data_IF_130547581643
#
_entry.id   IF_130547581643
#
_cell.length_a   1.000
_cell.length_b   1.000
_cell.length_c   1.000
_cell.angle_alpha   90.00
_cell.angle_beta   90.00
_cell.angle_gamma   90.00
#
_symmetry.space_group_name_H-M   'P 1'
#
loop_
_entity.id
_entity.type
_entity.pdbx_description
1 polymer ?
#
# COMPACT_ATOMS: atom_id res chain seq x y z
N UNK A 1 3.56 -27.00 16.90
CA UNK A 1 2.82 -26.86 15.28
C UNK A 1 3.30 -25.99 14.90
N UNK A 2 3.27 -26.24 12.93
CA UNK A 2 3.89 -25.36 12.36
C UNK A 2 3.86 -24.15 12.22
N UNK A 3 4.21 -23.22 11.69
CA UNK A 3 4.01 -21.70 11.57
C UNK A 3 2.64 -21.75 10.66
N UNK A 4 2.00 -21.13 10.58
CA UNK A 4 1.37 -20.39 9.43
C UNK A 4 0.39 -18.79 9.33
N UNK A 5 0.69 -18.74 7.97
CA UNK A 5 0.48 -17.20 7.73
C UNK A 5 -1.41 -17.67 7.38
N UNK A 6 -1.89 -18.04 7.93
CA UNK A 6 -3.51 -18.48 7.69
C UNK A 6 -3.82 -17.31 8.22
N UNK A 7 -5.04 -17.04 8.02
CA UNK A 7 -6.23 -15.64 8.82
C UNK A 7 -4.97 -14.52 9.19
N UNK A 8 -3.75 -14.28 8.77
CA UNK A 8 -3.14 -12.96 9.36
C UNK A 8 -3.00 -11.86 7.93
N UNK A 9 -3.07 -10.60 8.26
CA UNK A 9 -2.92 -9.67 7.29
C UNK A 9 -1.24 -10.05 7.17
N UNK A 10 -1.15 -10.15 5.88
CA UNK A 10 0.38 -10.32 5.22
C UNK A 10 0.84 -9.08 4.52
N UNK A 11 1.63 -8.54 5.32
CA UNK A 11 2.52 -7.45 4.66
C UNK A 11 4.10 -7.73 3.80
N UNK A 12 4.04 -7.48 2.15
CA UNK A 12 5.66 -7.96 2.27
C UNK A 12 5.88 -6.51 2.02
N UNK A 13 6.66 -6.35 1.87
CA UNK A 13 7.69 -5.12 1.96
C UNK A 13 9.03 -4.88 1.40
N UNK A 14 9.14 -3.87 0.30
CA UNK A 14 11.07 -4.06 -0.05
C UNK A 14 11.71 -3.25 1.07
N UNK A 15 12.96 -3.41 1.19
CA UNK A 15 13.77 -2.65 2.47
C UNK A 15 13.87 -1.28 2.21
N UNK A 16 13.74 -0.90 1.05
CA UNK A 16 14.24 0.71 0.68
C UNK A 16 12.40 1.33 0.75
N UNK A 17 11.09 0.87 0.76
CA UNK A 17 9.84 1.58 1.49
C UNK A 17 9.82 1.09 2.82
N UNK A 18 10.44 0.57 3.91
CA UNK A 18 10.24 0.25 5.04
C UNK A 18 11.29 1.37 5.50
N UNK A 19 12.52 1.72 5.09
CA UNK A 19 13.66 2.26 5.76
C UNK A 19 14.28 3.32 4.60
N UNK A 20 14.78 4.35 4.90
CA UNK A 20 15.77 4.63 4.27
C UNK A 20 17.05 4.82 3.34
N UNK A 21 17.27 3.75 2.51
CA UNK A 21 18.35 3.38 1.76
C UNK A 21 18.60 4.13 0.50
N UNK A 22 18.25 5.58 0.47
CA UNK A 22 18.63 6.07 -0.86
C UNK A 22 20.30 6.63 -0.82
N UNK A 23 20.64 6.71 0.10
CA UNK A 23 22.31 6.85 -0.02
C UNK A 23 23.09 6.00 -0.51
N UNK A 24 22.44 4.84 -0.54
CA UNK A 24 23.01 3.32 -0.41
C UNK A 24 22.48 2.92 -1.55
N UNK A 25 21.73 3.05 -2.01
CA UNK A 25 20.85 3.01 -3.56
C UNK A 25 21.65 3.64 -4.80
N UNK A 26 22.24 4.65 -4.35
CA UNK A 26 22.98 5.69 -5.25
C UNK A 26 24.17 4.34 -5.60
N UNK A 27 24.50 3.91 -4.67
CA UNK A 27 25.89 2.90 -5.05
C UNK A 27 25.46 1.84 -6.00
N UNK A 28 24.34 1.38 -5.29
CA UNK A 28 23.89 0.06 -6.10
C UNK A 28 23.79 0.43 -7.64
N UNK A 29 23.01 1.65 -7.99
CA UNK A 29 22.96 1.98 -9.29
C UNK A 29 23.89 2.33 -10.21
N UNK A 30 24.96 2.51 -9.31
CA UNK A 30 26.48 2.25 -10.54
C UNK A 30 26.60 1.01 -10.50
N UNK A 31 26.26 0.45 -10.12
CA UNK A 31 26.76 -1.07 -10.66
C UNK A 31 27.74 -1.54 -9.69
N UNK A 32 28.34 -1.34 -8.44
CA UNK A 32 29.22 -1.33 -7.31
C UNK A 32 28.82 -2.73 -6.51
N UNK A 33 28.19 -3.77 -6.74
CA UNK A 33 27.49 -4.62 -5.29
C UNK A 33 28.34 -4.51 -4.07
N UNK A 34 30.05 -4.56 -4.73
CA UNK A 34 30.94 -4.98 -3.57
C UNK A 34 30.64 -3.67 -2.78
N UNK A 35 30.77 -2.72 -3.08
CA UNK A 35 31.13 -1.10 -2.28
C UNK A 35 29.82 -1.30 -1.78
N UNK A 36 28.61 -1.92 -2.34
CA UNK A 36 26.89 -1.11 -1.10
C UNK A 36 26.93 -2.30 -0.38
N UNK A 37 27.56 -3.60 -0.48
CA UNK A 37 27.91 -4.99 0.45
C UNK A 37 28.96 -4.28 1.64
N UNK A 38 29.85 -3.72 0.99
CA UNK A 38 30.60 -3.23 2.26
C UNK A 38 30.07 -1.76 3.25
N UNK A 39 29.89 -0.62 2.25
CA UNK A 39 29.35 0.30 2.87
C UNK A 39 28.09 0.15 3.76
N UNK A 40 27.21 -1.06 3.51
CA UNK A 40 26.18 -2.04 4.33
C UNK A 40 26.70 -2.56 6.01
N UNK A 41 27.58 -3.26 5.11
CA UNK A 41 28.85 -3.42 7.24
C UNK A 41 29.04 -3.20 7.41
N UNK A 42 29.83 -1.95 7.26
CA UNK A 42 30.20 -0.41 7.67
C UNK A 42 29.17 -0.26 8.61
N UNK A 43 28.14 -0.30 8.10
CA UNK A 43 26.95 0.53 9.09
C UNK A 43 26.06 -0.32 9.54
N UNK A 44 26.67 -1.70 9.73
CA UNK A 44 25.77 -2.43 10.18
C UNK A 44 24.73 -2.37 11.77
N UNK A 45 25.92 -1.54 12.31
CA UNK A 45 25.59 -1.59 13.81
C UNK A 45 24.69 0.17 13.65
N UNK A 46 24.41 0.59 12.40
CA UNK A 46 23.97 2.08 12.91
C UNK A 46 22.51 1.41 12.09
N UNK A 47 21.73 1.78 12.66
CA UNK A 47 20.14 1.53 12.25
C UNK A 47 19.96 2.33 10.99
N UNK A 48 19.09 1.80 9.76
CA UNK A 48 18.73 2.93 8.90
C UNK A 48 17.38 3.99 9.29
N UNK A 49 17.29 4.86 8.54
CA UNK A 49 16.15 5.95 9.31
C UNK A 49 14.62 5.02 8.98
N UNK A 50 13.81 5.48 9.45
CA UNK A 50 12.43 4.98 8.87
C UNK A 50 11.96 5.46 7.25
N UNK A 51 11.63 4.74 7.02
CA UNK A 51 11.59 5.05 5.19
C UNK A 51 9.59 5.33 5.48
N UNK A 52 9.37 5.24 3.72
CA UNK A 52 7.95 6.33 4.06
C UNK A 52 6.69 5.26 4.31
N UNK A 53 6.95 3.86 4.44
CA UNK A 53 6.15 3.18 4.64
C UNK A 53 6.25 2.58 6.49
N UNK A 54 6.87 3.05 6.85
CA UNK A 54 7.45 2.76 8.47
C UNK A 54 6.34 2.86 9.58
N UNK A 55 5.72 4.03 9.55
CA UNK A 55 4.68 3.80 10.34
C UNK A 55 3.60 2.89 9.93
N UNK A 56 3.11 2.84 8.51
CA UNK A 56 2.08 1.94 8.31
C UNK A 56 1.89 0.64 8.97
N UNK A 57 3.47 -0.22 8.47
CA UNK A 57 4.46 -1.27 9.46
C UNK A 57 4.12 -1.02 10.89
N UNK A 58 4.87 -0.12 11.20
CA UNK A 58 4.51 -0.47 12.93
C UNK A 58 3.29 -0.54 13.37
N UNK A 59 2.36 0.55 12.93
CA UNK A 59 1.23 0.74 13.58
C UNK A 59 -0.17 -0.49 13.11
N UNK A 60 1.03 -1.23 12.14
CA UNK A 60 0.15 -2.63 11.56
C UNK A 60 0.48 -3.67 12.34
N UNK A 61 1.97 -3.56 13.00
CA UNK A 61 1.85 -4.94 14.25
C UNK A 61 1.62 -4.44 15.27
N UNK A 62 1.58 -3.50 15.57
CA UNK A 62 0.67 -3.10 16.82
C UNK A 62 -0.67 -3.87 17.19
N UNK A 63 -1.17 -4.45 16.07
CA UNK A 63 -2.24 -5.46 15.94
C UNK A 63 -2.08 -6.60 16.76
N UNK A 64 -0.64 -6.93 16.92
CA UNK A 64 -0.13 -8.35 17.09
C UNK A 64 -0.49 -8.36 19.17
N UNK A 65 -0.82 -9.40 19.51
CA UNK A 65 -0.66 -8.85 21.11
C UNK A 65 -0.22 -10.64 21.69
N UNK A 66 0.06 -10.86 22.59
CA UNK A 66 0.56 -12.08 23.37
C UNK A 66 -0.36 -13.67 22.92
N UNK A 67 -1.81 -13.14 22.62
CA UNK A 67 -2.73 -14.78 22.46
C UNK A 67 -2.82 -14.17 20.83
N UNK A 68 -2.46 -13.34 20.04
CA UNK A 68 -2.89 -13.43 18.53
C UNK A 68 -1.96 -12.73 17.86
N UNK A 69 -1.38 -12.96 16.83
CA UNK A 69 -0.59 -12.69 15.75
C UNK A 69 -1.16 -12.53 14.55
N UNK A 70 -1.93 -11.82 14.39
CA UNK A 70 -3.12 -11.36 13.55
C UNK A 70 -2.50 -10.52 11.96
N UNK A 71 -1.29 -10.04 12.69
CA UNK A 71 -0.47 -9.00 11.45
C UNK A 71 0.57 -9.74 11.18
N UNK A 72 1.58 -10.35 9.63
CA UNK A 72 2.67 -10.83 9.76
C UNK A 72 3.69 -9.60 8.16
N UNK A 73 4.38 -8.76 8.87
CA UNK A 73 4.97 -8.13 8.04
C UNK A 73 6.70 -9.19 7.19
N UNK A 74 6.70 -9.38 6.10
CA UNK A 74 7.78 -10.32 5.91
C UNK A 74 8.63 -8.77 5.05
N UNK A 75 9.90 -8.86 4.69
CA UNK A 75 10.77 -8.53 4.10
C UNK A 75 11.05 -8.80 2.62
N UNK A 76 10.24 -8.32 1.64
CA UNK A 76 11.01 -8.84 0.20
C UNK A 76 11.77 -8.08 -0.77
N UNK A 77 12.91 -7.83 -1.17
CA UNK A 77 13.71 -7.49 -1.41
C UNK A 77 14.58 -7.75 -2.33
N UNK A 78 15.04 -7.09 -3.65
CA UNK A 78 16.15 -7.57 -4.39
C UNK A 78 17.58 -7.25 -3.79
N UNK A 79 17.49 -6.60 -2.59
CA UNK A 79 19.37 -6.71 -1.84
C UNK A 79 19.70 -8.05 -1.57
N UNK A 80 20.86 -7.82 -1.65
CA UNK A 80 21.83 -9.21 -1.31
C UNK A 80 21.60 -9.58 -0.07
N UNK A 81 21.77 -11.03 0.72
CA UNK A 81 21.77 -11.56 1.79
C UNK A 81 22.44 -10.95 3.14
N UNK A 82 23.75 -10.12 2.53
CA UNK A 82 24.79 -9.74 3.63
C UNK A 82 24.17 -8.20 3.93
N UNK A 83 23.89 -7.48 3.21
CA UNK A 83 22.67 -6.33 3.23
C UNK A 83 21.56 -6.36 3.90
N UNK A 84 20.76 -7.38 3.75
CA UNK A 84 19.31 -8.12 4.56
C UNK A 84 19.62 -8.06 5.85
N UNK A 85 20.81 -8.31 6.63
CA UNK A 85 21.31 -8.21 8.07
C UNK A 85 21.20 -6.90 8.44
N UNK A 86 21.46 -5.56 7.84
CA UNK A 86 21.24 -4.23 8.29
C UNK A 86 19.24 -4.07 8.23
N UNK A 87 18.77 -4.61 7.45
CA UNK A 87 17.58 -4.26 7.44
C UNK A 87 16.60 -4.92 8.51
N UNK A 88 17.21 -6.44 8.86
CA UNK A 88 16.74 -7.10 10.12
C UNK A 88 17.38 -6.01 11.47
N UNK A 89 18.43 -5.62 11.69
CA UNK A 89 19.15 -5.09 12.64
C UNK A 89 18.07 -3.66 13.29
N UNK A 90 18.25 -2.88 11.81
CA UNK A 90 17.17 -1.61 12.11
C UNK A 90 15.87 -1.98 12.43
N UNK A 91 14.99 -3.18 11.64
CA UNK A 91 13.97 -3.68 12.53
C UNK A 91 13.74 -3.76 14.24
N UNK A 92 14.84 -4.69 14.51
CA UNK A 92 14.92 -4.84 15.65
C UNK A 92 15.16 -3.83 16.74
N UNK A 93 16.24 -2.49 16.34
CA UNK A 93 16.12 -1.57 17.30
C UNK A 93 15.01 -0.42 17.03
N UNK A 94 14.08 -0.39 16.05
CA UNK A 94 12.72 0.27 16.17
C UNK A 94 11.69 -0.94 16.55
N UNK A 95 11.92 -1.96 17.33
CA UNK A 95 11.05 -3.23 18.47
C UNK A 95 10.16 -3.38 17.20
N UNK A 96 10.20 -3.60 15.96
CA UNK A 96 9.24 -4.22 14.87
C UNK A 96 9.65 -5.46 15.01
N UNK A 97 8.88 -6.77 15.18
CA UNK A 97 8.75 -8.06 15.46
C UNK A 97 8.85 -8.93 13.64
N UNK A 98 9.43 -7.96 12.86
CA UNK A 98 10.00 -8.93 11.72
C UNK A 98 10.89 -10.04 11.80
N UNK A 99 10.63 -11.44 11.58
CA UNK A 99 11.62 -12.66 11.56
C UNK A 99 12.18 -12.91 10.11
N UNK A 100 10.92 -12.73 9.28
CA UNK A 100 10.94 -13.04 7.83
C UNK A 100 11.19 -12.20 6.52
N UNK A 101 12.28 -13.01 6.20
CA UNK A 101 12.66 -12.34 4.78
C UNK A 101 13.39 -12.73 3.32
N UNK A 102 13.33 -12.16 2.20
CA UNK A 102 13.93 -13.03 1.26
C UNK A 102 14.40 -12.14 0.27
N UNK A 103 15.91 -12.35 0.35
CA UNK A 103 16.67 -11.39 -0.42
C UNK A 103 17.07 -11.82 -1.34
N UNK A 104 17.15 -11.74 -2.59
CA UNK A 104 17.32 -12.08 -3.86
C UNK A 104 18.35 -11.63 -4.73
N UNK A 105 19.19 -11.05 -4.48
CA UNK A 105 20.52 -10.49 -5.23
C UNK A 105 20.30 -10.21 -6.56
N UNK A 106 19.28 -8.98 -7.13
CA UNK A 106 18.89 -8.44 -8.02
C UNK A 106 17.68 -9.15 -8.50
N UNK A 107 17.54 -9.94 -8.39
CA UNK A 107 16.37 -10.87 -8.80
C UNK A 107 14.52 -10.35 -8.40
N UNK A 108 13.73 -10.60 -9.41
CA UNK A 108 12.58 -10.35 -9.16
C UNK A 108 12.07 -11.06 -7.64
N UNK A 109 11.30 -10.65 -6.99
CA UNK A 109 11.12 -11.06 -5.98
C UNK A 109 9.62 -11.70 -5.76
N UNK A 110 8.79 -10.63 -6.59
CA UNK A 110 7.37 -10.80 -6.67
C UNK A 110 7.12 -12.62 -6.91
N UNK A 111 7.31 -13.52 -7.25
CA UNK A 111 7.52 -14.66 -7.14
C UNK A 111 7.07 -15.02 -6.29
N UNK A 112 7.39 -14.89 -4.64
CA UNK A 112 7.46 -15.05 -3.10
C UNK A 112 5.78 -14.82 -2.55
N UNK A 113 5.55 -13.73 -3.16
CA UNK A 113 4.21 -12.88 -2.83
C UNK A 113 3.04 -14.48 -2.52
N UNK A 114 2.94 -14.80 -3.95
CA UNK A 114 1.64 -15.81 -3.84
C UNK A 114 2.06 -17.26 -2.43
N UNK A 115 3.22 -17.84 -2.21
CA UNK A 115 3.71 -18.73 -1.18
C UNK A 115 3.57 -17.95 0.12
N UNK A 116 3.63 -17.02 0.61
CA UNK A 116 3.57 -15.99 1.35
C UNK A 116 2.00 -15.22 1.82
N UNK A 117 1.06 -15.84 0.68
CA UNK A 117 0.03 -15.36 0.94
C UNK A 117 -0.51 -13.75 1.18
N UNK A 118 0.61 -13.09 0.67
CA UNK A 118 0.49 -11.47 0.58
C UNK A 118 -0.99 -10.87 0.36
N UNK A 119 -1.12 -10.08 1.21
CA UNK A 119 -2.29 -8.98 0.81
C UNK A 119 -2.01 -7.41 0.48
N UNK A 120 -0.64 -7.60 0.39
CA UNK A 120 -0.19 -6.22 -0.04
C UNK A 120 1.55 -6.43 0.07
N UNK A 121 1.69 -5.66 -1.21
CA UNK A 121 3.12 -5.12 -1.43
C UNK A 121 3.55 -4.03 -1.70
N UNK A 122 4.28 -3.49 -0.80
CA UNK A 122 5.29 -2.13 -1.14
C UNK A 122 6.13 -2.16 -1.37
N UNK A 123 6.88 -1.80 -2.82
CA UNK A 123 8.01 -1.97 -3.50
C UNK A 123 8.17 -0.58 -4.06
N UNK A 124 9.33 0.00 -4.15
CA UNK A 124 10.21 1.28 -5.09
C UNK A 124 10.20 0.97 -6.29
N UNK A 125 10.29 -0.67 -6.37
CA UNK A 125 10.40 -1.11 -7.68
C UNK A 125 9.34 -1.43 -8.91
N UNK A 126 9.28 -0.32 -9.93
CA UNK A 126 7.90 -0.43 -10.51
C UNK A 126 7.60 -1.72 -11.32
N UNK A 127 8.32 -2.79 -11.73
CA UNK A 127 8.16 -3.83 -12.41
C UNK A 127 7.77 -5.24 -11.59
N UNK A 128 8.26 -5.02 -10.26
CA UNK A 128 8.06 -5.95 -9.25
C UNK A 128 6.37 -5.66 -8.51
N UNK A 129 6.14 -4.19 -8.96
CA UNK A 129 4.70 -3.98 -8.49
C UNK A 129 3.78 -4.56 -9.59
N UNK A 130 3.97 -4.23 -10.72
CA UNK A 130 3.73 -4.50 -12.46
C UNK A 130 3.00 -5.98 -12.22
N UNK A 131 4.34 -6.85 -11.95
CA UNK A 131 4.41 -8.55 -11.80
C UNK A 131 3.48 -8.73 -10.60
N UNK A 132 3.84 -8.57 -9.49
CA UNK A 132 2.21 -8.33 -8.49
C UNK A 132 1.07 -8.07 -8.75
N UNK A 133 0.97 -6.79 -9.15
CA UNK A 133 -0.53 -6.76 -9.70
C UNK A 133 -0.93 -8.03 -10.72
N UNK A 134 0.10 -8.52 -11.78
CA UNK A 134 -0.58 -9.27 -12.66
C UNK A 134 -0.56 -10.77 -12.48
N UNK A 135 -0.18 -10.80 -10.94
CA UNK A 135 -0.34 -12.12 -10.08
C UNK A 135 -1.46 -11.96 -9.04
N UNK A 136 -2.24 -10.98 -9.21
CA UNK A 136 -3.30 -11.03 -8.41
C UNK A 136 -3.30 -10.55 -6.70
N UNK A 137 -1.92 -10.09 -6.61
CA UNK A 137 -1.60 -9.47 -5.45
C UNK A 137 -1.97 -7.83 -5.44
N UNK A 138 -2.72 -7.27 -4.45
CA UNK A 138 -2.29 -5.82 -3.94
C UNK A 138 -0.94 -5.26 -3.94
N UNK A 139 -0.31 -4.54 -4.77
CA UNK A 139 0.58 -3.99 -4.79
C UNK A 139 0.55 -2.54 -5.33
N UNK A 140 1.82 -1.87 -4.59
CA UNK A 140 2.02 -0.38 -4.78
C UNK A 140 3.50 0.48 -4.83
N UNK A 141 3.73 0.73 -5.73
CA UNK A 141 4.85 1.34 -5.87
C UNK A 141 5.04 2.72 -4.91
N UNK A 142 5.92 2.32 -3.58
CA UNK A 142 5.72 3.39 -2.91
C UNK A 142 6.78 4.80 -3.24
N UNK A 143 7.04 5.63 -3.27
CA UNK A 143 7.57 6.96 -3.70
C UNK A 143 8.26 7.78 -2.64
N UNK A 144 9.30 6.98 -2.21
CA UNK A 144 10.65 7.66 -1.18
C UNK A 144 10.30 9.23 -0.77
N UNK A 145 10.11 9.79 -1.80
CA UNK A 145 10.27 11.40 -1.59
C UNK A 145 8.83 11.82 -1.06
N UNK A 146 7.80 10.76 -0.62
CA UNK A 146 6.71 11.34 -0.08
C UNK A 146 6.83 11.93 1.23
N UNK A 147 5.96 12.83 1.90
CA UNK A 147 6.11 13.27 3.30
C UNK A 147 5.48 12.22 4.51
N UNK A 148 6.19 11.21 5.34
CA UNK A 148 5.93 11.07 6.46
C UNK A 148 4.84 10.99 7.08
N UNK A 149 4.18 10.21 7.62
CA UNK A 149 2.63 9.80 8.15
C UNK A 149 2.67 10.64 9.31
N UNK A 150 1.71 11.30 9.96
CA UNK A 150 1.43 12.16 10.96
C UNK A 150 1.93 11.52 12.52
N UNK A 151 2.17 11.62 13.09
CA UNK A 151 2.03 10.90 14.72
C UNK A 151 0.74 11.24 15.89
N UNK A 152 -0.14 12.18 15.09
CA UNK A 152 -1.11 12.31 15.74
C UNK A 152 -2.05 11.42 15.65
N UNK A 153 -2.05 9.82 15.22
CA UNK A 153 -3.45 8.98 15.55
C UNK A 153 -2.29 7.32 15.92
N UNK A 154 -1.83 7.58 17.06
CA UNK A 154 -1.17 6.39 17.41
C UNK A 154 -1.89 5.09 17.72
N UNK A 155 -2.61 5.27 17.74
CA UNK A 155 -3.70 4.06 17.78
C UNK A 155 -4.55 3.67 16.63
N UNK A 156 -4.92 4.35 15.51
CA UNK A 156 -4.88 4.11 13.82
C UNK A 156 -4.19 4.18 13.48
N UNK A 157 -4.32 2.34 12.05
CA UNK A 157 -3.85 2.68 11.15
C UNK A 157 -5.40 3.46 9.96
N UNK A 158 -4.56 4.28 9.13
CA UNK A 158 -5.30 5.28 8.44
C UNK A 158 -4.84 5.24 7.34
N UNK A 159 -5.79 4.41 6.28
CA UNK A 159 -5.46 4.00 5.22
C UNK A 159 -6.40 4.72 3.94
N UNK A 160 -6.20 5.60 2.82
CA UNK A 160 -7.00 6.31 1.95
C UNK A 160 -6.96 5.62 0.64
N UNK A 161 -7.87 4.94 -0.04
CA UNK A 161 -7.85 4.77 -1.82
C UNK A 161 -8.46 5.61 -2.60
N UNK A 162 -7.96 5.21 -3.73
CA UNK A 162 -8.53 5.75 -4.70
C UNK A 162 -10.12 4.76 -5.16
N UNK A 163 -11.06 5.00 -6.14
CA UNK A 163 -11.89 4.48 -6.56
C UNK A 163 -11.57 3.48 -7.85
N UNK A 164 -11.55 4.28 -8.70
CA UNK A 164 -11.56 3.80 -10.17
C UNK A 164 -10.30 2.76 -9.78
N UNK A 165 -9.76 1.89 -10.98
CA UNK A 165 -8.50 1.35 -10.84
C UNK A 165 -7.86 0.72 -9.55
N UNK A 166 -8.37 0.90 -8.66
CA UNK A 166 -7.94 0.97 -7.47
C UNK A 166 -8.76 -0.16 -6.29
N UNK A 167 -9.77 0.43 -5.63
CA UNK A 167 -10.71 -0.27 -5.09
C UNK A 167 -11.68 -0.97 -6.30
N UNK A 168 -12.33 -0.24 -7.37
CA UNK A 168 -13.22 -0.90 -8.43
C UNK A 168 -12.74 -1.39 -9.79
N UNK A 169 -12.99 -2.12 -10.53
CA UNK A 169 -12.55 -1.92 -11.87
C UNK A 169 -12.26 -0.70 -12.33
N UNK A 170 -11.16 -0.31 -13.97
CA UNK A 170 -11.22 0.44 -14.35
C UNK A 170 -12.65 0.89 -15.06
N UNK A 171 -13.75 0.11 -15.20
CA UNK A 171 -14.93 0.37 -15.78
C UNK A 171 -15.45 1.56 -16.48
N UNK A 172 -15.29 2.29 -15.74
CA UNK A 172 -16.13 3.48 -15.52
C UNK A 172 -15.44 4.44 -15.98
N UNK A 173 -14.27 4.21 -15.96
CA UNK A 173 -12.61 5.26 -16.36
C UNK A 173 -12.42 4.88 -17.98
N UNK A 174 -12.64 3.88 -18.35
CA UNK A 174 -12.48 3.69 -19.93
C UNK A 174 -13.45 4.41 -20.34
N UNK A 175 -14.68 4.36 -19.64
CA UNK A 175 -15.99 5.32 -20.46
C UNK A 175 -15.63 6.98 -20.67
N UNK A 176 -15.16 7.55 -19.68
CA UNK A 176 -14.75 8.41 -19.39
C UNK A 176 -13.69 8.83 -20.46
N UNK A 177 -12.75 8.51 -20.93
CA UNK A 177 -11.93 8.30 -21.65
C UNK A 177 -11.82 8.88 -22.89
N UNK A 178 -13.21 7.62 -23.59
CA UNK A 178 -13.58 7.39 -24.80
C UNK A 178 -14.65 8.08 -25.15
N UNK A 179 -15.57 8.71 -24.01
CA UNK A 179 -16.52 9.41 -24.37
C UNK A 179 -17.00 10.54 -23.43
N UNK A 180 -16.02 11.13 -22.55
CA UNK A 180 -15.88 12.01 -21.84
C UNK A 180 -17.17 11.82 -20.84
N UNK A 181 -17.06 13.27 -19.92
CA UNK A 181 -17.60 13.57 -18.74
C UNK A 181 -19.37 13.28 -18.24
N UNK A 182 -19.77 13.43 -19.58
CA UNK A 182 -20.90 13.41 -20.32
C UNK A 182 -21.71 11.66 -19.82
N UNK A 183 -21.24 11.28 -20.88
CA UNK A 183 -21.35 9.90 -20.66
C UNK A 183 -20.81 8.96 -19.54
N UNK A 184 -19.90 9.65 -19.30
CA UNK A 184 -19.50 8.54 -17.66
C UNK A 184 -20.56 9.05 -16.80
N UNK A 185 -20.66 10.02 -16.40
CA UNK A 185 -22.34 10.26 -15.47
C UNK A 185 -23.33 9.42 -15.53
N UNK A 186 -24.04 9.70 -17.31
CA UNK A 186 -24.81 8.87 -17.31
C UNK A 186 -25.04 7.26 -17.35
N UNK A 187 -23.64 6.84 -17.79
CA UNK A 187 -23.40 5.20 -17.38
C UNK A 187 -23.57 5.27 -16.21
N UNK A 188 -22.89 5.67 -15.53
CA UNK A 188 -22.84 5.35 -13.88
C UNK A 188 -23.95 5.70 -13.10
N UNK A 189 -25.18 6.72 -13.64
CA UNK A 189 -26.30 6.73 -13.55
C UNK A 189 -27.02 5.75 -13.97
N UNK A 190 -26.96 5.35 -15.13
CA UNK A 190 -28.37 3.90 -15.17
C UNK A 190 -27.24 2.86 -14.76
N UNK A 191 -26.48 2.50 -14.44
CA UNK A 191 -25.88 1.48 -13.65
C UNK A 191 -25.71 1.59 -12.24
N UNK A 192 -26.33 2.44 -11.38
CA UNK A 192 -26.28 2.90 -9.72
C UNK A 192 -26.93 1.27 -9.12
N UNK A 193 -27.46 0.43 -9.89
CA UNK A 193 -28.28 -0.72 -8.97
C UNK A 193 -27.47 -1.61 -9.27
N UNK A 194 -25.90 -1.33 -10.13
CA UNK A 194 -25.46 -2.44 -10.82
C UNK A 194 -23.82 -2.15 -9.87
N UNK A 195 -23.26 -3.04 -9.14
CA UNK A 195 -21.83 -3.00 -8.51
C UNK A 195 -20.96 -3.15 -9.52
N UNK A 196 -19.98 -2.23 -9.31
CA UNK A 196 -18.60 -2.11 -9.76
C UNK A 196 -18.40 -3.53 -9.54
N UNK A 197 -17.31 -3.87 -10.55
CA UNK A 197 -16.34 -5.12 -10.44
C UNK A 197 -15.21 -4.86 -9.62
N UNK A 198 -14.74 -5.67 -8.68
CA UNK A 198 -13.67 -5.40 -7.84
C UNK A 198 -12.07 -5.15 -8.53
N UNK A 199 -11.41 -4.18 -8.01
CA UNK A 199 -10.02 -3.66 -8.26
C UNK A 199 -9.29 -4.77 -8.01
N UNK A 200 -7.77 -4.21 -7.90
CA UNK A 200 -6.65 -4.70 -7.43
C UNK A 200 -6.86 -4.64 -5.74
N UNK A 201 -7.25 -3.68 -4.98
CA UNK A 201 -7.06 -3.50 -3.92
C UNK A 201 -8.29 -4.08 -2.65
N UNK A 202 -9.53 -4.50 -3.80
CA UNK A 202 -10.56 -4.74 -3.06
C UNK A 202 -10.14 -6.28 -2.29
N UNK A 203 -9.00 -6.89 -2.42
CA UNK A 203 -8.92 -7.83 -1.59
C UNK A 203 -8.13 -7.38 -0.31
N UNK A 204 -7.10 -6.37 -0.50
CA UNK A 204 -6.68 -5.94 0.37
C UNK A 204 -7.84 -4.90 1.39
N UNK A 205 -8.62 -4.49 1.36
CA UNK A 205 -9.85 -3.83 1.72
C UNK A 205 -10.59 -4.83 2.34
N UNK A 206 -10.99 -6.13 2.11
CA UNK A 206 -11.32 -7.06 2.75
C UNK A 206 -10.49 -7.46 4.08
N UNK A 207 -9.38 -7.84 3.68
CA UNK A 207 -8.59 -8.31 4.68
C UNK A 207 -8.42 -7.48 5.84
N UNK A 208 -8.38 -5.86 5.46
CA UNK A 208 -8.56 -4.48 6.73
C UNK A 208 -9.68 -4.84 7.31
N UNK A 209 -11.07 -5.06 6.92
CA UNK A 209 -12.22 -5.35 7.62
C UNK A 209 -12.31 -6.50 8.34
N UNK A 210 -11.77 -7.36 8.25
CA UNK A 210 -11.38 -8.31 8.86
C UNK A 210 -10.57 -8.03 10.21
N UNK A 211 -9.48 -7.64 9.92
CA UNK A 211 -8.74 -7.03 10.78
C UNK A 211 -9.05 -6.38 12.05
N UNK A 212 -10.27 -5.12 11.79
CA UNK A 212 -10.82 -4.19 12.07
C UNK A 212 -11.94 -5.20 12.58
N UNK A 213 -12.47 -5.67 12.45
CA UNK A 213 -13.53 -6.45 13.08
C UNK A 213 -13.01 -7.79 14.31
N UNK A 214 -12.24 -8.85 13.86
CA UNK A 214 -11.37 -9.56 14.84
C UNK A 214 -10.56 -8.28 16.14
N UNK A 215 -10.75 -7.25 16.04
CA UNK A 215 -9.77 -6.27 16.66
C UNK A 215 -9.40 -6.07 17.96
N UNK A 216 -8.58 -5.16 18.07
CA UNK A 216 -7.84 -5.53 19.28
C UNK A 216 -8.61 -4.19 20.05
N UNK A 217 -8.63 -3.56 21.46
CA UNK A 217 -9.24 -2.91 22.23
C UNK A 217 -8.39 -1.50 22.50
N UNK A 218 -7.57 -1.94 21.38
CA UNK A 218 -5.82 -0.90 21.30
C UNK A 218 -5.54 0.00 20.43
N UNK A 219 -6.34 -0.65 18.92
CA UNK A 219 -5.72 -0.57 18.05
C UNK A 219 -6.86 -0.34 16.81
N UNK A 220 -7.15 0.58 16.05
CA UNK A 220 -8.21 0.71 15.07
C UNK A 220 -8.02 0.74 13.53
N UNK A 221 -8.55 0.04 12.73
CA UNK A 221 -8.36 0.68 11.48
C UNK A 221 -9.17 1.78 11.14
N UNK A 222 -8.88 2.53 10.43
CA UNK A 222 -9.80 3.79 9.69
C UNK A 222 -9.66 3.45 8.04
N UNK A 223 -10.59 3.37 7.20
CA UNK A 223 -10.54 3.52 5.77
C UNK A 223 -11.24 4.81 5.40
N UNK A 224 -10.98 5.08 3.99
CA UNK A 224 -11.40 6.22 3.23
C UNK A 224 -11.30 6.37 1.97
N UNK A 225 -12.31 6.58 1.16
CA UNK A 225 -12.44 6.03 -0.13
C UNK A 225 -12.14 7.81 -0.53
N UNK A 226 -11.28 8.10 -1.55
CA UNK A 226 -11.03 9.41 -1.79
C UNK A 226 -10.92 9.38 -3.38
N UNK A 227 -12.15 10.11 -4.49
CA UNK A 227 -12.74 9.60 -5.20
C UNK A 227 -12.48 11.14 -6.45
N UNK A 228 -12.02 11.39 -7.44
CA UNK A 228 -12.68 12.24 -8.52
C UNK A 228 -14.39 12.17 -8.72
N UNK A 229 -14.61 11.16 -8.47
CA UNK A 229 -16.42 11.10 -8.63
C UNK A 229 -17.08 12.10 -7.97
N UNK A 230 -18.24 12.00 -8.51
CA UNK A 230 -19.58 13.40 -8.04
C UNK A 230 -20.49 12.91 -8.54
N UNK A 231 -21.64 13.27 -7.68
CA UNK A 231 -23.06 12.96 -7.76
C UNK A 231 -23.08 13.44 -9.80
N UNK A 232 -23.73 12.30 -10.24
CA UNK A 232 -24.62 11.08 -9.89
C UNK A 232 -23.69 10.23 -9.37
N UNK A 233 -22.43 10.18 -9.90
CA UNK A 233 -21.84 8.74 -9.84
C UNK A 233 -21.25 8.57 -8.84
N UNK A 234 -21.46 9.02 -7.77
CA UNK A 234 -21.41 8.50 -6.10
C UNK A 234 -22.35 7.43 -5.94
N UNK A 235 -22.93 7.03 -6.39
CA UNK A 235 -24.25 6.30 -6.03
C UNK A 235 -23.58 4.96 -6.00
N UNK A 236 -23.24 4.63 -7.11
CA UNK A 236 -23.24 3.38 -7.53
C UNK A 236 -21.79 3.30 -6.50
N UNK A 237 -21.12 3.83 -6.40
CA UNK A 237 -19.91 3.16 -5.38
C UNK A 237 -20.05 3.22 -4.58
N UNK A 238 -20.83 3.50 -3.65
CA UNK A 238 -21.18 3.47 -2.28
C UNK A 238 -22.29 2.29 -1.91
N UNK A 239 -23.18 1.80 -2.95
CA UNK A 239 -24.15 0.74 -3.73
C UNK A 239 -23.23 -0.39 -3.58
N UNK A 240 -21.87 -0.60 -4.87
CA UNK A 240 -20.66 -1.25 -4.72
C UNK A 240 -20.55 -1.80 -3.34
N UNK A 241 -20.12 -1.09 -2.15
CA UNK A 241 -19.28 -1.20 -1.43
C UNK A 241 -20.43 -1.61 -0.45
N UNK A 242 -21.93 -1.13 -0.29
CA UNK A 242 -22.75 -2.33 0.67
C UNK A 242 -23.05 -3.13 -0.16
N UNK A 243 -22.84 -3.78 -1.01
CA UNK A 243 -22.83 -5.14 -1.83
C UNK A 243 -21.93 -5.86 -1.85
N UNK A 244 -20.88 -5.24 -1.29
CA UNK A 244 -19.29 -6.21 -0.61
C UNK A 244 -19.67 -5.91 0.61
N UNK A 245 -20.55 -5.77 1.70
CA UNK A 245 -20.23 -5.77 3.12
C UNK A 245 -19.23 -5.33 3.42
N UNK A 246 -18.73 -3.75 3.41
CA UNK A 246 -17.73 -3.42 3.56
C UNK A 246 -18.30 -1.96 3.80
N UNK A 247 -18.13 -1.14 4.95
CA UNK A 247 -17.78 -0.30 5.07
C UNK A 247 -17.01 0.55 5.05
N UNK A 248 -16.85 1.73 4.56
CA UNK A 248 -15.45 3.02 4.66
C UNK A 248 -15.63 3.93 6.27
N UNK A 249 -14.83 4.54 6.60
CA UNK A 249 -15.16 5.26 7.99
C UNK A 249 -15.45 6.73 7.42
N UNK A 250 -14.71 7.13 5.77
CA UNK A 250 -15.25 8.19 5.34
C UNK A 250 -14.96 8.12 3.73
N UNK A 251 -16.40 8.78 3.24
CA UNK A 251 -16.26 8.85 1.77
C UNK A 251 -15.88 10.25 1.25
N UNK A 252 -14.82 10.61 0.23
CA UNK A 252 -14.97 12.15 -0.18
C UNK A 252 -14.96 11.88 -1.52
N UNK A 253 -16.15 12.42 -2.68
CA UNK A 253 -16.41 12.96 -3.72
C UNK A 253 -15.92 14.15 -4.24
N UNK A 254 -14.81 14.34 -4.73
CA UNK A 254 -14.13 15.53 -4.80
C UNK A 254 -14.49 16.12 -6.45
N UNK A 255 -15.18 15.36 -6.99
CA UNK A 255 -15.36 16.26 -8.63
C UNK A 255 -14.13 16.60 -9.48
N UNK A 256 -13.54 15.40 -9.15
CA UNK A 256 -12.16 16.65 -9.69
C UNK A 256 -11.32 17.23 -9.00
N UNK A 257 -11.39 18.11 -8.09
CA UNK A 257 -10.87 18.64 -7.00
C UNK A 257 -9.23 18.22 -6.43
N UNK A 258 -8.14 18.44 -6.21
CA UNK A 258 -6.80 18.40 -6.22
C UNK A 258 -7.23 17.50 -4.32
N UNK A 259 -7.06 16.29 -4.89
CA UNK A 259 -7.05 15.02 -3.26
C UNK A 259 -6.31 15.84 -2.03
N UNK A 260 -4.89 16.54 -2.25
CA UNK A 260 -3.53 16.27 -1.41
C UNK A 260 -4.00 17.17 -0.36
N UNK A 261 -5.20 18.34 -0.55
CA UNK A 261 -5.53 18.96 0.84
C UNK A 261 -6.65 18.18 1.74
N UNK A 262 -7.46 17.49 1.20
CA UNK A 262 -7.87 16.69 1.85
C UNK A 262 -7.85 14.96 2.64
N UNK A 263 -6.63 15.00 2.00
CA UNK A 263 -5.71 13.74 2.58
C UNK A 263 -4.64 14.37 3.71
N UNK A 264 -4.52 15.60 3.59
CA UNK A 264 -4.03 16.25 4.31
C UNK A 264 -4.50 16.27 5.85
N UNK A 265 -6.05 16.70 5.89
CA UNK A 265 -6.96 16.53 6.58
C UNK A 265 -7.20 15.25 7.10
N UNK A 266 -7.38 14.10 6.49
CA UNK A 266 -7.36 12.97 6.80
C UNK A 266 -6.18 12.41 7.39
N UNK A 267 -5.25 12.69 7.26
CA UNK A 267 -3.83 12.27 7.85
C UNK A 267 -3.93 10.54 7.40
N UNK A 268 -3.71 10.05 6.12
CA UNK A 268 -3.55 8.38 6.15
C UNK A 268 -1.83 8.56 6.57
N UNK A 269 -1.55 7.13 7.20
CA UNK A 269 -0.83 6.72 7.12
C UNK A 269 -0.11 5.77 5.61
N UNK A 270 -1.24 5.71 4.78
CA UNK A 270 -0.58 5.59 3.44
C UNK A 270 -1.74 5.86 2.72
N UNK A 271 -1.64 6.43 1.27
CA UNK A 271 -2.65 6.78 -0.06
C UNK A 271 -2.14 5.75 -0.46
N UNK A 272 -3.24 5.15 -1.53
CA UNK A 272 -3.27 4.42 -3.03
C UNK A 272 -4.20 5.13 -4.03
N UNK A 273 -3.40 5.63 -5.26
CA UNK A 273 -4.04 5.54 -6.26
C UNK A 273 -3.12 5.54 -7.62
N UNK A 274 -4.14 5.23 -8.29
CA UNK A 274 -3.47 5.07 -10.37
C UNK A 274 -3.09 5.51 -10.55
N UNK A 275 -3.11 7.08 -10.36
CA UNK A 275 -2.79 8.20 -11.31
C UNK A 275 -2.02 8.55 -10.96
N UNK A 276 -0.72 8.42 -12.02
CA UNK A 276 0.41 9.37 -11.30
C UNK A 276 0.80 10.95 -10.81
N UNK A 277 -0.24 11.65 -11.20
CA UNK A 277 -0.60 12.90 -11.10
C UNK A 277 -0.79 13.13 -9.67
N UNK A 278 -2.10 12.53 -9.50
CA UNK A 278 -2.60 11.77 -8.18
C UNK A 278 -1.71 12.05 -6.77
N UNK A 279 -0.60 11.10 -7.34
CA UNK A 279 0.46 10.11 -6.42
C UNK A 279 1.13 11.42 -6.33
N UNK A 280 2.01 12.14 -7.11
CA UNK A 280 2.39 13.18 -7.20
C UNK A 280 2.19 14.18 -6.39
N UNK A 281 1.05 14.91 -6.60
CA UNK A 281 0.15 15.85 -5.76
C UNK A 281 0.16 15.70 -4.09
N UNK A 282 -0.24 14.30 -3.93
CA UNK A 282 -0.43 13.69 -3.06
C UNK A 282 0.76 13.68 -1.81
N UNK A 283 1.58 13.08 -2.42
CA UNK A 283 3.10 12.55 -1.95
C UNK A 283 3.71 14.20 -1.05
N UNK A 284 3.27 15.07 -1.88
CA UNK A 284 3.69 16.27 -1.03
C UNK A 284 2.65 16.49 0.17
N UNK A 285 1.57 15.75 1.00
CA UNK A 285 1.41 16.18 2.05
C UNK A 285 1.12 14.52 2.97
N UNK A 286 1.18 13.61 2.17
CA UNK A 286 0.80 12.13 3.18
C UNK A 286 1.96 11.15 2.38
N UNK A 287 2.21 9.96 2.96
CA UNK A 287 2.66 8.53 2.71
C UNK A 287 1.89 8.30 0.87
N UNK A 288 2.61 8.42 -0.31
CA UNK A 288 1.93 7.78 -0.83
C UNK A 288 2.41 6.57 -1.97
N UNK A 289 1.63 5.73 -2.56
CA UNK A 289 1.82 4.29 -3.61
C UNK A 289 1.04 4.68 -4.52
N UNK A 290 1.63 4.15 -5.65
CA UNK A 290 1.45 4.68 -6.78
C UNK A 290 0.63 3.02 -7.30
N UNK A 291 -0.53 2.86 -7.68
CA UNK A 291 -1.11 1.78 -7.99
C UNK A 291 -0.82 0.78 -9.47
N UNK A 292 -0.23 0.55 -10.42
CA UNK A 292 0.32 0.25 -11.72
C UNK A 292 -1.06 -0.71 -12.33
N UNK A 293 -1.83 -0.07 -12.52
CA UNK A 293 -3.34 -1.09 -12.96
C UNK A 293 -3.99 0.64 -13.33
N UNK A 294 -5.26 -0.58 -13.95
CA UNK A 294 -6.32 -0.13 -14.74
C UNK A 294 -6.01 0.92 -16.56
N UNK A 295 -6.80 1.61 -17.30
CA UNK A 295 -6.74 2.34 -18.32
C UNK A 295 -5.33 3.04 -18.46
N UNK A 296 -5.19 4.19 -17.10
CA UNK A 296 -4.10 5.03 -17.39
C UNK A 296 -2.55 4.70 -17.05
N UNK A 297 -2.38 3.31 -16.74
CA UNK A 297 -1.42 2.88 -16.74
C UNK A 297 -0.62 1.45 -18.16
N UNK A 298 -1.70 1.73 -19.02
CA UNK A 298 -1.41 0.54 -20.23
C UNK A 298 -0.52 0.90 -20.89
#
# INVERSE_FOLDING_TARGET
MGVTLDGKLVVAISSRALFDFEEENRLFETGDDRSYMKLQLERLDTPAQPGVAFSLVHKLLAFNDADAQRVEVVILSRNDPVSGMRVFRSAQHYGLPIQRGSFTRGQPPWRYLRPLRANLFLSTHLADVRAALDAGVPAAQVYPHSVHASDAHPHEVRIAFDGDAVLFSDEAERVYQSEGLSAFQEHEASKAGLPLAGGPFKPLLEALHRLQSEGTPLMRVRTALVTARSAPAHERAIRTLMNWNIEVDEAMFLGGLPKGEFLREFEPDFFFDDQTGHIESASLHVPSGHVVSGVSNL
#
